data_IF_888902216982
#
_entry.id   IF_888902216982
#
_cell.length_a   1.000
_cell.length_b   1.000
_cell.length_c   1.000
_cell.angle_alpha   90.00
_cell.angle_beta   90.00
_cell.angle_gamma   90.00
#
_symmetry.space_group_name_H-M   'P 1'
#
loop_
_entity.id
_entity.type
_entity.pdbx_description
1 polymer ?
#
# COMPACT_ATOMS: atom_id res chain seq x y z
N UNK A 1 20.94 4.57 -6.86
CA UNK A 1 22.30 4.21 -6.99
C UNK A 1 23.36 5.29 -6.03
N UNK A 2 22.83 6.53 -6.82
CA UNK A 2 23.73 7.22 -5.60
C UNK A 2 23.57 7.57 -4.21
N UNK A 3 21.70 7.68 -4.24
CA UNK A 3 21.31 7.63 -2.46
C UNK A 3 21.71 6.64 -1.77
N UNK A 4 22.19 5.25 -2.40
CA UNK A 4 22.30 4.16 -1.85
C UNK A 4 23.51 4.08 -1.17
N UNK A 5 24.87 4.62 -1.79
CA UNK A 5 25.75 5.02 -1.48
C UNK A 5 25.86 6.24 -0.66
N UNK A 6 25.55 6.77 0.01
CA UNK A 6 24.96 7.75 0.79
C UNK A 6 24.64 7.06 2.36
N UNK A 7 24.15 6.15 1.91
CA UNK A 7 23.61 5.57 3.03
C UNK A 7 24.73 4.88 4.01
N UNK A 8 25.53 5.54 5.32
CA UNK A 8 26.36 4.90 5.49
C UNK A 8 26.00 4.67 7.03
N UNK A 9 26.83 3.31 8.03
CA UNK A 9 26.53 3.37 9.44
C UNK A 9 27.09 4.52 9.96
N UNK A 10 26.84 4.81 11.03
CA UNK A 10 27.52 6.21 11.93
C UNK A 10 28.97 5.18 12.13
N UNK A 11 29.52 6.34 12.26
CA UNK A 11 31.17 5.92 12.72
C UNK A 11 31.25 5.94 14.47
N UNK A 12 31.06 4.65 14.96
CA UNK A 12 31.02 4.76 16.59
C UNK A 12 30.77 3.36 16.93
N UNK A 13 30.61 2.80 18.00
CA UNK A 13 30.35 1.61 19.11
C UNK A 13 28.62 1.55 19.32
N UNK A 14 27.74 0.64 18.47
CA UNK A 14 26.52 0.86 18.98
C UNK A 14 25.92 0.48 17.62
N UNK A 15 24.27 0.22 17.54
CA UNK A 15 23.55 0.14 16.41
C UNK A 15 23.27 1.74 15.22
N UNK A 16 23.57 2.42 16.46
CA UNK A 16 23.67 4.19 15.89
C UNK A 16 21.83 4.70 15.09
N UNK A 17 21.99 5.82 14.80
CA UNK A 17 20.74 5.92 14.02
C UNK A 17 20.84 5.42 12.17
N UNK A 18 20.70 4.01 12.48
CA UNK A 18 20.24 3.13 10.92
C UNK A 18 18.89 3.84 10.30
N UNK A 19 18.04 4.30 11.02
CA UNK A 19 17.15 5.18 10.18
C UNK A 19 16.80 6.32 9.82
N UNK A 20 18.22 7.14 10.77
CA UNK A 20 18.95 8.60 10.22
C UNK A 20 19.58 8.22 8.93
N UNK A 21 20.32 7.52 9.09
CA UNK A 21 20.94 6.92 7.28
C UNK A 21 20.27 6.63 6.27
N UNK A 22 19.30 5.82 6.63
CA UNK A 22 18.01 5.09 5.41
C UNK A 22 17.71 6.24 5.01
N UNK A 23 17.66 7.28 5.81
CA UNK A 23 16.66 8.43 5.57
C UNK A 23 17.36 9.57 4.84
N UNK A 24 18.61 9.78 5.33
CA UNK A 24 19.43 10.53 3.99
C UNK A 24 19.57 10.01 3.05
N UNK A 25 19.58 8.60 2.57
CA UNK A 25 19.76 7.98 1.57
C UNK A 25 18.29 8.15 0.76
N UNK A 26 17.23 8.21 1.22
CA UNK A 26 16.26 8.34 0.77
C UNK A 26 15.97 9.82 -0.05
N UNK A 27 16.14 10.86 0.88
CA UNK A 27 15.92 12.36 0.65
C UNK A 27 16.78 12.52 -0.49
N UNK A 28 18.14 12.48 -0.53
CA UNK A 28 18.78 12.85 -1.43
C UNK A 28 18.75 11.68 -2.74
N UNK A 29 18.43 10.76 -2.27
CA UNK A 29 17.44 10.20 -3.78
C UNK A 29 16.25 11.11 -4.24
N UNK A 30 15.44 11.56 -3.42
CA UNK A 30 14.38 12.31 -4.03
C UNK A 30 14.66 13.76 -4.78
N UNK A 31 15.83 14.35 -3.83
CA UNK A 31 16.21 15.48 -4.66
C UNK A 31 16.72 15.53 -5.67
N UNK A 32 18.13 14.21 -6.34
CA UNK A 32 17.97 14.17 -7.38
C UNK A 32 17.10 13.67 -8.12
N UNK A 33 16.20 12.94 -8.06
CA UNK A 33 15.08 12.54 -9.01
C UNK A 33 14.51 13.92 -9.19
N UNK A 34 14.22 14.61 -8.67
CA UNK A 34 13.17 16.32 -9.28
C UNK A 34 14.35 16.89 -9.75
N UNK A 35 15.35 17.01 -9.93
CA UNK A 35 16.14 17.57 -10.60
C UNK A 35 16.69 17.58 -11.30
N UNK A 36 16.64 15.45 -11.73
CA UNK A 36 16.85 15.09 -12.92
C UNK A 36 15.55 14.88 -13.77
N UNK A 37 14.39 14.56 -13.60
CA UNK A 37 13.61 15.32 -13.73
C UNK A 37 13.07 17.08 -14.55
N UNK A 38 13.37 17.30 -13.92
CA UNK A 38 13.27 18.72 -14.20
C UNK A 38 14.26 19.00 -15.25
N UNK A 39 15.37 18.54 -15.69
CA UNK A 39 16.12 18.83 -16.63
C UNK A 39 15.48 18.12 -17.85
N UNK A 40 15.19 17.06 -17.81
CA UNK A 40 14.70 16.02 -18.74
C UNK A 40 13.46 16.41 -19.38
N UNK A 41 12.49 16.84 -18.67
CA UNK A 41 10.98 17.70 -19.00
C UNK A 41 11.30 19.31 -19.93
N UNK A 42 12.06 19.49 -19.14
CA UNK A 42 12.70 21.34 -20.13
C UNK A 42 13.47 20.78 -21.07
N UNK A 43 13.93 19.43 -21.22
CA UNK A 43 14.79 19.35 -22.63
C UNK A 43 13.57 18.48 -23.60
N UNK A 44 12.76 18.01 -23.50
CA UNK A 44 12.45 16.90 -24.28
C UNK A 44 10.46 17.56 -24.18
N UNK A 45 10.16 18.29 -23.06
CA UNK A 45 8.88 18.15 -22.98
C UNK A 45 8.22 19.80 -23.78
N UNK A 46 8.99 20.68 -24.13
CA UNK A 46 8.87 21.85 -24.75
C UNK A 46 7.74 22.15 -25.27
N UNK A 47 6.97 21.05 -26.15
CA UNK A 47 6.11 21.19 -27.03
C UNK A 47 4.70 20.08 -26.82
N UNK A 48 4.61 20.29 -25.24
CA UNK A 48 3.80 19.30 -24.43
C UNK A 48 2.56 20.46 -24.54
N UNK A 49 1.26 20.30 -24.21
CA UNK A 49 0.40 21.03 -24.16
C UNK A 49 0.04 21.48 -22.94
N UNK A 50 -0.38 22.74 -22.31
CA UNK A 50 -0.05 23.33 -21.62
C UNK A 50 0.97 23.40 -20.27
N UNK A 51 1.83 23.19 -21.16
CA UNK A 51 3.63 23.28 -21.02
C UNK A 51 4.55 22.08 -20.28
N UNK A 52 5.73 22.06 -20.73
CA UNK A 52 6.80 21.26 -20.02
C UNK A 52 6.81 20.84 -18.60
N UNK A 53 6.33 22.16 -17.52
CA UNK A 53 6.64 22.34 -15.94
C UNK A 53 5.54 21.34 -15.35
N UNK A 54 4.32 21.55 -15.95
CA UNK A 54 3.54 20.86 -15.53
C UNK A 54 3.40 19.19 -15.30
N UNK A 55 3.71 18.26 -16.37
CA UNK A 55 4.44 17.01 -16.23
C UNK A 55 5.11 17.04 -14.84
N UNK A 56 6.58 17.84 -14.93
CA UNK A 56 7.57 18.30 -13.57
C UNK A 56 7.21 18.41 -12.35
N UNK A 57 6.20 19.18 -12.25
CA UNK A 57 5.80 19.42 -11.54
C UNK A 57 4.49 18.15 -10.36
N UNK A 58 3.77 17.61 -11.23
CA UNK A 58 2.93 16.49 -11.21
C UNK A 58 3.97 15.12 -10.55
N UNK A 59 5.19 14.66 -11.19
CA UNK A 59 6.45 14.19 -10.65
C UNK A 59 6.52 14.26 -9.40
N UNK A 60 6.93 15.89 -9.51
CA UNK A 60 7.47 16.51 -7.91
C UNK A 60 6.61 15.99 -6.78
N UNK A 61 4.99 16.42 -7.22
CA UNK A 61 4.26 16.38 -5.90
C UNK A 61 4.17 14.59 -6.03
N UNK A 62 4.35 13.81 -6.89
CA UNK A 62 4.54 12.28 -6.17
C UNK A 62 5.76 12.18 -5.42
N UNK A 63 6.70 12.91 -5.66
CA UNK A 63 8.07 12.58 -4.51
C UNK A 63 7.73 12.88 -3.24
N UNK A 64 6.78 13.99 -3.91
CA UNK A 64 6.54 14.59 -2.10
C UNK A 64 5.62 13.64 -1.49
N UNK A 65 4.65 12.93 -2.55
CA UNK A 65 3.94 11.95 -1.77
C UNK A 65 4.41 10.49 -0.59
N UNK A 66 5.35 10.19 -1.69
CA UNK A 66 6.39 9.08 -1.28
C UNK A 66 6.89 10.03 0.38
N UNK A 67 7.70 10.89 0.24
CA UNK A 67 8.17 11.54 1.33
C UNK A 67 6.74 11.90 2.69
N UNK A 68 5.78 12.26 2.36
CA UNK A 68 5.06 12.58 3.15
C UNK A 68 3.91 11.12 3.73
N UNK A 69 4.09 10.41 2.90
CA UNK A 69 3.74 8.89 3.60
C UNK A 69 4.68 8.02 4.25
N UNK A 70 6.01 8.28 4.24
CA UNK A 70 6.96 7.68 4.57
C UNK A 70 7.19 8.28 6.29
N UNK A 71 7.42 9.56 6.18
CA UNK A 71 7.38 10.18 7.41
C UNK A 71 6.14 10.37 8.35
N UNK A 72 4.87 10.69 7.76
CA UNK A 72 3.79 9.71 8.37
C UNK A 72 3.58 8.39 8.83
N UNK A 73 4.11 7.45 8.47
CA UNK A 73 4.42 5.86 8.68
C UNK A 73 4.98 5.76 9.83
N UNK A 74 6.35 6.47 9.73
CA UNK A 74 7.43 6.37 10.37
C UNK A 74 7.01 7.19 11.87
N UNK A 75 6.00 8.00 11.81
CA UNK A 75 5.81 8.48 13.21
C UNK A 75 4.94 7.94 14.35
N UNK A 76 3.82 6.58 13.57
CA UNK A 76 2.77 5.75 13.58
C UNK A 76 3.40 5.13 14.26
N UNK A 77 4.51 3.93 13.71
CA UNK A 77 4.56 3.07 13.84
C UNK A 77 6.55 2.71 14.24
N UNK A 78 7.03 3.82 14.50
CA UNK A 78 8.41 4.16 14.93
C UNK A 78 8.73 4.19 16.35
N UNK A 79 9.53 3.38 17.09
CA UNK A 79 9.69 3.14 18.79
C UNK A 79 10.19 4.53 19.85
N UNK A 80 10.40 5.51 18.69
CA UNK A 80 10.54 6.93 19.38
C UNK A 80 9.19 8.07 19.09
N UNK A 81 8.21 7.59 18.16
CA UNK A 81 6.69 8.42 18.06
C UNK A 81 6.60 8.24 19.37
N UNK A 82 5.75 9.21 19.66
CA UNK A 82 3.97 9.59 20.83
C UNK A 82 3.27 8.16 20.69
N UNK A 83 2.90 7.74 19.40
CA UNK A 83 1.90 6.93 19.25
C UNK A 83 2.07 5.51 19.38
N UNK A 84 3.44 4.59 19.91
CA UNK A 84 3.92 3.91 20.15
C UNK A 84 4.15 3.57 21.42
N UNK A 85 4.60 5.00 22.19
CA UNK A 85 4.63 5.27 23.77
C UNK A 85 4.04 5.15 24.76
N UNK A 86 2.19 6.14 23.57
CA UNK A 86 1.01 5.68 24.64
C UNK A 86 0.48 4.09 24.05
N UNK A 87 0.94 3.56 23.44
CA UNK A 87 0.86 1.94 23.47
C UNK A 87 1.50 1.19 24.27
N UNK A 88 2.78 1.48 24.50
CA UNK A 88 3.91 0.98 25.53
C UNK A 88 3.36 1.43 27.19
N UNK A 89 2.87 2.54 27.36
CA UNK A 89 2.14 3.32 28.66
C UNK A 89 1.20 2.38 28.83
N UNK A 90 -0.22 1.57 27.90
CA UNK A 90 -1.02 1.26 27.48
C UNK A 90 -1.22 0.33 28.37
N UNK A 91 0.44 -1.22 28.26
CA UNK A 91 0.95 -2.67 28.54
C UNK A 91 0.58 -2.35 30.48
N UNK A 92 0.79 -1.17 30.81
CA UNK A 92 0.51 -1.36 32.66
C UNK A 92 -1.21 -1.30 32.57
N UNK A 93 -1.90 -1.37 31.92
CA UNK A 93 -3.60 -2.00 32.15
C UNK A 93 -3.68 -3.15 31.76
N UNK A 94 -2.66 -3.99 30.71
CA UNK A 94 -2.78 -5.13 30.22
C UNK A 94 -3.54 -5.46 29.15
N UNK A 95 -3.73 -6.46 28.30
CA UNK A 95 -3.87 -6.77 27.34
C UNK A 95 -4.86 -6.33 26.49
N UNK A 96 -6.15 -5.79 27.13
CA UNK A 96 -6.80 -5.02 26.60
C UNK A 96 -6.74 -3.78 26.59
N UNK A 97 -6.49 -2.73 27.48
CA UNK A 97 -5.64 -1.34 27.03
C UNK A 97 -4.66 -1.69 25.62
N UNK A 98 -3.60 -2.44 25.53
CA UNK A 98 -2.87 -2.63 24.85
C UNK A 98 -3.27 -2.82 23.25
N UNK A 99 -4.19 -3.92 23.29
CA UNK A 99 -5.24 -3.65 21.93
C UNK A 99 -6.09 -2.43 21.73
N UNK A 100 -6.75 -1.90 22.51
CA UNK A 100 -7.92 -0.79 22.39
C UNK A 100 -6.88 0.47 21.75
N UNK A 101 -5.67 0.62 22.30
CA UNK A 101 -4.54 1.63 22.43
C UNK A 101 -4.22 1.29 20.89
N UNK A 102 -3.44 0.22 20.29
CA UNK A 102 -2.61 -0.02 19.33
C UNK A 102 -4.52 0.15 17.72
N UNK A 103 -5.55 -0.11 18.10
CA UNK A 103 -6.89 -0.48 17.06
C UNK A 103 -6.66 1.15 16.74
N UNK A 104 -6.67 2.79 18.28
CA UNK A 104 -7.28 3.47 18.14
C UNK A 104 -5.83 4.00 16.92
N UNK A 105 -4.45 3.95 16.86
CA UNK A 105 -3.43 4.22 16.61
C UNK A 105 -3.25 4.25 14.76
N UNK A 106 -4.19 2.54 14.68
CA UNK A 106 -4.56 2.25 13.57
C UNK A 106 -5.57 2.99 12.74
N UNK A 107 -6.24 3.57 13.42
CA UNK A 107 -7.15 4.05 12.86
C UNK A 107 -7.08 5.67 12.34
N UNK A 108 -6.28 6.28 13.54
CA UNK A 108 -5.88 7.35 13.43
C UNK A 108 -4.77 7.62 11.99
N UNK A 109 -4.13 6.96 12.12
CA UNK A 109 -2.63 6.44 10.90
C UNK A 109 -3.49 6.35 9.25
N UNK A 110 -4.62 6.06 9.37
CA UNK A 110 -5.32 5.81 8.17
C UNK A 110 -6.36 6.98 7.74
N UNK A 111 -6.62 7.59 8.68
CA UNK A 111 -7.04 9.44 8.19
C UNK A 111 -6.13 10.01 7.62
N UNK A 112 -4.82 9.84 8.06
CA UNK A 112 -3.81 10.33 7.73
C UNK A 112 -3.23 10.69 6.52
N UNK A 113 -2.98 9.19 6.59
CA UNK A 113 -2.17 8.83 5.10
C UNK A 113 -3.58 8.79 3.91
N UNK A 114 -4.88 8.71 4.23
CA UNK A 114 -5.83 9.32 3.32
C UNK A 114 -5.99 10.70 2.76
N UNK A 115 -5.71 11.30 3.89
CA UNK A 115 -5.52 13.24 3.62
C UNK A 115 -4.73 13.47 2.69
N UNK A 116 -3.48 12.54 2.69
CA UNK A 116 -2.14 12.71 2.26
C UNK A 116 -2.57 12.52 0.48
N UNK A 117 -2.95 11.67 0.63
CA UNK A 117 -3.57 10.83 -0.72
C UNK A 117 -3.96 11.61 -1.51
N UNK A 118 -5.35 12.33 -0.97
CA UNK A 118 -6.52 13.35 -1.11
C UNK A 118 -6.13 14.48 -1.79
N UNK A 119 -5.01 14.85 -1.06
CA UNK A 119 -4.49 16.11 -1.40
C UNK A 119 -3.17 15.96 -2.54
N UNK A 120 -2.72 14.69 -3.18
CA UNK A 120 -1.61 14.67 -4.62
C UNK A 120 -2.74 14.42 -5.19
N UNK A 121 -4.47 13.66 -4.94
CA UNK A 121 -4.92 13.73 -6.36
C UNK A 121 -5.67 15.17 -6.87
N UNK A 122 -5.93 15.98 -5.30
CA UNK A 122 -6.49 17.40 -6.08
C UNK A 122 -5.13 18.16 -6.51
N UNK A 123 -3.74 18.20 -5.82
CA UNK A 123 -2.83 18.81 -6.74
C UNK A 123 -2.40 18.49 -8.19
N UNK A 124 -3.08 17.14 -8.49
CA UNK A 124 -2.92 17.11 -10.38
C UNK A 124 -4.16 17.66 -10.57
N UNK A 125 -5.51 18.06 -9.82
CA UNK A 125 -6.73 18.70 -10.55
C UNK A 125 -5.80 20.26 -10.76
N UNK A 126 -5.70 20.91 -9.62
CA UNK A 126 -4.85 21.93 -9.60
C UNK A 126 -3.72 22.44 -11.10
N UNK A 127 -3.25 21.59 -11.17
CA UNK A 127 -1.89 21.51 -11.85
C UNK A 127 -2.21 21.37 -13.59
N UNK A 128 -3.15 20.56 -13.68
CA UNK A 128 -3.81 20.06 -15.10
C UNK A 128 -4.99 20.89 -15.34
N UNK A 129 -5.97 21.68 -14.45
CA UNK A 129 -6.84 22.32 -14.45
C UNK A 129 -7.18 23.76 -15.93
N UNK A 130 -7.58 23.59 -16.64
CA UNK A 130 -8.23 24.18 -17.84
C UNK A 130 -6.75 24.20 -19.12
N UNK A 131 -6.41 22.59 -19.16
CA UNK A 131 -5.57 22.14 -19.89
C UNK A 131 -6.83 21.05 -21.08
N UNK A 132 -6.73 21.69 -22.48
CA UNK A 132 -7.59 20.67 -23.12
C UNK A 132 -8.82 21.57 -23.38
N UNK A 133 -9.50 21.51 -24.96
CA UNK A 133 -10.14 22.37 -25.45
C UNK A 133 -11.65 22.04 -25.09
N UNK A 134 -11.67 20.89 -23.94
CA UNK A 134 -13.16 20.46 -23.86
C UNK A 134 -13.14 19.90 -22.40
N UNK A 135 -13.97 19.49 -21.68
CA UNK A 135 -14.33 19.01 -20.13
C UNK A 135 -13.46 17.86 -20.07
N UNK A 136 -13.79 17.37 -21.56
CA UNK A 136 -13.45 15.83 -21.31
C UNK A 136 -12.01 15.45 -21.53
N UNK A 137 -11.14 16.46 -22.57
CA UNK A 137 -9.78 16.13 -22.58
C UNK A 137 -9.04 16.90 -21.28
N UNK A 138 -9.69 17.91 -20.53
CA UNK A 138 -9.19 18.39 -19.24
C UNK A 138 -9.40 17.21 -17.98
N UNK A 139 -10.29 16.54 -17.90
CA UNK A 139 -10.61 15.37 -17.17
C UNK A 139 -9.06 14.21 -17.83
N UNK A 140 -9.15 14.21 -18.61
CA UNK A 140 -8.22 12.94 -19.58
C UNK A 140 -6.60 13.58 -18.80
N UNK A 141 -6.42 14.64 -18.83
CA UNK A 141 -5.10 15.21 -18.59
C UNK A 141 -4.96 15.47 -16.89
N UNK A 142 -6.04 15.68 -16.13
CA UNK A 142 -6.05 15.72 -14.96
C UNK A 142 -5.57 14.01 -14.47
N UNK A 143 -5.96 12.34 -14.92
CA UNK A 143 -5.88 12.12 -14.36
C UNK A 143 -4.44 11.37 -15.11
N UNK A 144 -3.85 11.91 -16.07
CA UNK A 144 -2.60 11.47 -16.33
C UNK A 144 -1.68 12.45 -15.68
N UNK A 145 -1.93 13.33 -14.83
CA UNK A 145 -1.44 13.65 -13.83
C UNK A 145 -1.24 13.20 -12.57
N UNK A 146 -2.32 12.66 -12.28
CA UNK A 146 -2.74 11.56 -11.47
C UNK A 146 -1.39 10.22 -11.65
N UNK A 147 -1.32 9.79 -12.72
CA UNK A 147 -0.76 8.91 -13.42
C UNK A 147 0.71 9.36 -12.67
N UNK A 148 0.57 10.64 -13.79
CA UNK A 148 2.10 10.93 -13.25
C UNK A 148 2.81 11.51 -11.86
N UNK A 149 1.96 11.49 -11.08
CA UNK A 149 2.11 11.63 -9.37
C UNK A 149 2.64 10.23 -9.21
N UNK A 150 1.63 9.05 -9.37
CA UNK A 150 2.11 7.94 -8.85
C UNK A 150 4.00 7.27 -9.78
N UNK A 151 3.74 7.82 -10.93
CA UNK A 151 5.48 7.51 -11.14
C UNK A 151 6.50 8.48 -10.50
N UNK A 152 6.48 9.50 -10.17
CA UNK A 152 7.04 10.49 -9.38
C UNK A 152 7.28 9.54 -7.98
N UNK A 153 5.82 8.85 -7.14
CA UNK A 153 6.10 8.15 -6.00
C UNK A 153 6.98 7.17 -6.52
N UNK A 154 7.23 6.30 -6.97
CA UNK A 154 8.05 4.97 -7.33
C UNK A 154 9.60 5.54 -8.39
N UNK A 155 9.57 6.55 -7.84
CA UNK A 155 11.03 7.04 -8.54
C UNK A 155 11.82 6.50 -7.45
N UNK A 156 11.49 6.56 -6.07
CA UNK A 156 12.15 5.94 -5.07
C UNK A 156 12.44 4.33 -4.60
N UNK A 157 11.81 3.60 -5.65
CA UNK A 157 11.31 2.09 -5.64
C UNK A 157 12.71 1.61 -5.53
N UNK A 158 14.39 1.78 -5.73
CA UNK A 158 15.43 1.03 -5.54
C UNK A 158 15.69 1.42 -4.33
N UNK A 159 14.88 2.79 -3.55
CA UNK A 159 15.48 2.76 -1.92
C UNK A 159 14.41 2.20 -1.19
N UNK A 160 13.09 1.81 -1.47
CA UNK A 160 11.97 1.35 -0.58
C UNK A 160 11.98 -0.12 -0.67
N UNK A 161 12.51 -0.73 -2.07
CA UNK A 161 13.01 -2.33 -1.81
C UNK A 161 13.46 -2.55 -1.04
N UNK A 162 15.02 -1.32 -1.13
CA UNK A 162 16.35 -2.26 -0.01
C UNK A 162 15.78 -2.04 1.32
N UNK A 163 14.69 -0.70 1.46
CA UNK A 163 14.46 -0.77 2.99
C UNK A 163 13.42 -1.92 3.27
N UNK A 164 12.40 -2.33 2.64
CA UNK A 164 11.51 -3.73 2.52
C UNK A 164 12.53 -4.55 2.52
N UNK A 165 13.29 -4.82 2.30
CA UNK A 165 14.83 -5.84 2.52
C UNK A 165 15.32 -5.99 3.80
N UNK A 166 15.45 -4.61 4.03
CA UNK A 166 16.80 -4.40 5.30
C UNK A 166 15.60 -5.00 6.41
N UNK A 167 14.22 -5.28 6.48
CA UNK A 167 13.86 -6.08 7.73
C UNK A 167 14.03 -7.39 7.95
N UNK A 168 13.27 -8.41 7.05
CA UNK A 168 13.75 -9.88 7.04
C UNK A 168 15.11 -9.80 7.32
N UNK A 169 16.10 -9.34 6.71
CA UNK A 169 17.46 -9.53 6.64
C UNK A 169 18.04 -9.38 8.47
N UNK A 170 17.61 -8.62 8.84
CA UNK A 170 17.55 -7.94 10.47
C UNK A 170 17.02 -8.97 11.19
N UNK A 171 15.61 -9.42 11.01
CA UNK A 171 15.09 -10.39 11.68
C UNK A 171 15.65 -11.64 11.62
N UNK A 172 16.14 -11.78 10.36
CA UNK A 172 16.93 -13.24 10.11
C UNK A 172 18.20 -13.44 11.26
N UNK A 173 19.10 -11.97 10.94
CA UNK A 173 19.75 -12.01 11.73
C UNK A 173 19.93 -11.97 13.50
N UNK A 174 18.95 -11.45 13.48
CA UNK A 174 18.65 -11.76 15.35
C UNK A 174 18.43 -13.05 15.79
N UNK A 175 17.77 -13.55 14.96
CA UNK A 175 17.23 -15.05 14.79
C UNK A 175 18.17 -16.33 15.21
N UNK A 176 18.97 -15.91 14.24
CA UNK A 176 20.61 -16.75 14.11
C UNK A 176 21.30 -16.47 15.20
N UNK A 177 21.53 -15.08 15.59
CA UNK A 177 22.38 -14.60 16.43
C UNK A 177 21.87 -14.82 17.89
N UNK A 178 20.25 -15.30 18.37
CA UNK A 178 19.78 -15.84 19.76
C UNK A 178 20.31 -17.23 19.52
N UNK A 179 19.70 -18.02 18.28
CA UNK A 179 20.18 -19.74 18.06
C UNK A 179 21.53 -19.90 18.16
N UNK A 180 22.56 -18.74 17.53
CA UNK A 180 23.88 -19.58 17.94
C UNK A 180 24.42 -18.72 19.39
N UNK A 181 23.90 -18.56 20.47
CA UNK A 181 24.48 -17.96 21.46
C UNK A 181 25.56 -16.72 21.70
N UNK A 182 24.77 -16.01 20.38
CA UNK A 182 25.84 -14.55 20.95
C UNK A 182 25.81 -13.86 21.84
N UNK A 183 26.64 -13.04 22.38
CA UNK A 183 27.31 -12.44 23.59
C UNK A 183 26.04 -11.17 23.50
N UNK A 184 25.27 -10.82 24.57
CA UNK A 184 24.35 -9.72 24.37
C UNK A 184 24.41 -8.80 23.87
N UNK A 185 25.85 -8.09 24.08
CA UNK A 185 25.82 -6.84 23.22
C UNK A 185 25.70 -7.16 21.73
N UNK A 186 26.23 -8.18 21.09
CA UNK A 186 25.73 -8.00 20.17
C UNK A 186 24.33 -8.72 19.36
N UNK A 187 23.67 -9.27 20.62
CA UNK A 187 21.98 -9.37 20.52
C UNK A 187 21.42 -8.27 20.46
N UNK A 188 21.61 -7.21 21.24
CA UNK A 188 20.67 -5.77 21.61
C UNK A 188 21.07 -4.98 20.21
N UNK A 189 22.40 -5.29 19.48
CA UNK A 189 22.49 -4.52 18.05
C UNK A 189 21.40 -4.72 16.80
N UNK A 190 21.62 -6.60 16.99
CA UNK A 190 20.29 -7.01 16.10
C UNK A 190 19.00 -6.40 16.43
N UNK A 191 18.62 -6.65 18.20
CA UNK A 191 17.20 -6.47 18.11
C UNK A 191 17.07 -4.73 17.94
N UNK A 192 18.10 -4.04 18.19
CA UNK A 192 17.57 -2.45 18.01
C UNK A 192 17.53 -2.67 16.13
N UNK A 193 17.94 -3.15 15.30
CA UNK A 193 17.79 -3.07 13.72
C UNK A 193 16.98 -3.87 13.72
N UNK A 194 16.30 -4.84 14.16
CA UNK A 194 15.14 -5.42 13.79
C UNK A 194 13.78 -4.43 14.30
N UNK A 195 14.16 -3.67 15.20
CA UNK A 195 13.63 -2.77 15.83
C UNK A 195 12.99 -1.54 14.49
N UNK A 196 14.02 -1.09 13.99
CA UNK A 196 13.89 -0.38 12.88
C UNK A 196 13.44 -1.25 11.67
N UNK A 197 13.98 -2.27 10.82
CA UNK A 197 13.20 -3.44 10.31
C UNK A 197 12.04 -3.25 10.33
N UNK A 198 11.08 -3.45 11.12
CA UNK A 198 9.75 -3.24 11.40
C UNK A 198 9.29 -1.79 10.99
N UNK A 199 10.01 -0.49 11.35
CA UNK A 199 9.31 0.37 10.62
C UNK A 199 9.47 0.53 9.06
N UNK A 200 10.87 0.22 8.99
CA UNK A 200 10.95 0.40 7.34
C UNK A 200 10.06 -0.28 6.73
N UNK A 201 9.35 -1.72 7.08
CA UNK A 201 8.55 -2.55 6.72
C UNK A 201 7.04 -1.67 6.33
N UNK A 202 6.91 -1.06 7.50
CA UNK A 202 5.54 -0.09 7.55
C UNK A 202 5.59 0.60 6.58
N UNK A 203 6.63 1.44 6.74
CA UNK A 203 6.56 2.78 5.67
C UNK A 203 6.54 1.97 3.93
N UNK A 204 7.09 0.58 3.83
CA UNK A 204 7.39 -0.03 2.68
C UNK A 204 5.73 -0.02 2.10
N UNK A 205 4.99 -0.85 2.83
CA UNK A 205 3.74 -1.10 3.09
C UNK A 205 2.65 0.16 2.78
N UNK A 206 3.24 0.85 4.04
CA UNK A 206 2.61 2.13 3.15
C UNK A 206 2.78 3.10 1.74
N UNK A 207 3.86 3.01 1.41
CA UNK A 207 4.28 3.44 -0.24
C UNK A 207 3.70 2.22 -0.92
N UNK A 208 3.78 1.15 -0.89
CA UNK A 208 2.66 -0.17 -1.60
C UNK A 208 1.49 0.61 -1.92
N UNK A 209 0.80 0.85 -0.89
CA UNK A 209 -0.74 0.96 -0.45
C UNK A 209 -0.87 2.29 -1.18
N UNK A 210 -0.45 3.47 -1.07
CA UNK A 210 -0.65 4.57 -1.49
C UNK A 210 0.07 4.66 -3.09
N UNK A 211 0.99 4.39 -3.83
CA UNK A 211 1.02 3.81 -5.01
C UNK A 211 -0.38 3.16 -5.74
N UNK A 212 -0.74 2.46 -5.10
CA UNK A 212 -1.83 1.58 -5.61
C UNK A 212 -2.88 2.27 -5.79
N UNK A 213 -3.57 3.19 -5.19
CA UNK A 213 -4.55 3.66 -5.05
C UNK A 213 -4.43 4.86 -6.21
N UNK A 214 -3.36 5.36 -6.25
CA UNK A 214 -2.72 6.85 -7.20
C UNK A 214 -2.57 5.82 -8.74
N UNK A 215 -2.18 4.54 -8.20
CA UNK A 215 -2.70 3.79 -10.04
C UNK A 215 -3.81 3.56 -10.03
N UNK A 216 -5.06 3.12 -8.68
CA UNK A 216 -5.88 2.60 -9.57
C UNK A 216 -6.74 3.80 -9.72
N UNK A 217 -6.75 4.99 -9.51
CA UNK A 217 -7.43 6.17 -9.77
C UNK A 217 -6.96 6.80 -11.09
N UNK A 218 -5.40 6.34 -11.33
CA UNK A 218 -5.33 6.94 -13.17
C UNK A 218 -5.89 5.58 -14.24
N UNK A 219 -5.82 4.06 -13.79
CA UNK A 219 -6.72 3.25 -14.02
C UNK A 219 -7.83 3.23 -14.44
N UNK A 220 -8.65 3.80 -13.45
CA UNK A 220 -10.61 4.35 -13.80
C UNK A 220 -10.05 5.10 -14.71
N UNK A 221 -9.26 6.21 -15.42
CA UNK A 221 -9.27 6.53 -16.54
C UNK A 221 -9.50 5.60 -18.17
N UNK A 222 -8.09 4.97 -17.73
CA UNK A 222 -8.44 3.47 -18.90
C UNK A 222 -9.32 3.16 -19.20
N UNK A 223 -10.25 2.48 -17.89
CA UNK A 223 -11.19 2.23 -18.15
C UNK A 223 -13.05 2.67 -18.36
N UNK A 224 -12.56 4.00 -18.45
CA UNK A 224 -13.93 4.75 -18.75
C UNK A 224 -13.26 4.88 -20.17
N UNK A 225 -11.97 5.09 -20.76
CA UNK A 225 -11.68 5.28 -22.13
C UNK A 225 -12.31 3.81 -22.82
N UNK A 226 -12.09 2.62 -22.33
CA UNK A 226 -12.14 1.30 -22.93
C UNK A 226 -13.43 1.10 -22.80
N UNK A 227 -14.46 1.08 -22.02
CA UNK A 227 -15.55 1.07 -21.87
C UNK A 227 -15.93 1.76 -22.98
N UNK A 228 -15.96 3.25 -23.27
CA UNK A 228 -16.75 4.15 -23.94
C UNK A 228 -16.20 3.31 -25.52
N UNK A 229 -15.20 2.57 -26.04
CA UNK A 229 -14.57 2.43 -27.32
C UNK A 229 -15.14 1.18 -27.27
N UNK A 230 -15.68 0.16 -26.56
CA UNK A 230 -15.86 -1.38 -26.60
C UNK A 230 -17.87 -0.72 -27.11
N UNK A 231 -18.01 0.12 -26.21
CA UNK A 231 -19.42 0.44 -26.13
C UNK A 231 -20.18 1.07 -27.37
N UNK A 232 -19.16 1.70 -27.82
CA UNK A 232 -19.23 2.15 -29.63
C UNK A 232 -19.27 1.02 -30.24
N UNK A 233 -18.53 0.57 -30.36
CA UNK A 233 -18.12 -0.44 -31.34
C UNK A 233 -19.14 -1.59 -31.46
N UNK A 234 -19.63 -2.07 -30.15
CA UNK A 234 -20.32 -2.97 -29.85
C UNK A 234 -21.86 -1.79 -30.29
N UNK A 235 -22.41 -0.65 -30.05
CA UNK A 235 -23.61 -0.24 -31.07
C UNK A 235 -22.96 0.60 -32.28
N UNK A 236 -22.13 0.33 -33.57
CA UNK A 236 -22.03 0.63 -34.52
C UNK A 236 -23.35 -0.66 -35.42
N UNK A 237 -23.36 -1.90 -34.40
CA UNK A 237 -24.57 -2.97 -35.16
C UNK A 237 -25.92 -2.68 -34.63
N UNK A 238 -26.17 -1.67 -33.59
CA UNK A 238 -27.44 -1.08 -32.96
C UNK A 238 -28.03 0.59 -33.57
N UNK A 239 -27.03 0.63 -34.42
CA UNK A 239 -27.44 2.08 -34.95
C UNK A 239 -27.96 1.84 -36.05
N UNK A 240 -28.39 0.72 -36.52
CA UNK A 240 -29.25 0.27 -37.73
C UNK A 240 -30.67 0.44 -36.91
N UNK A 241 -31.16 0.58 -36.01
CA UNK A 241 -32.47 0.81 -35.21
C UNK A 241 -32.61 2.15 -34.78
N UNK A 242 -31.40 2.87 -35.03
CA UNK A 242 -32.20 4.28 -34.97
C UNK A 242 -32.51 5.24 -33.32
N UNK A 243 -31.51 4.53 -32.06
CA UNK A 243 -31.70 4.84 -31.01
C UNK A 243 -30.79 5.71 -30.45
N UNK A 244 -30.36 6.65 -29.94
CA UNK A 244 -29.08 7.33 -29.06
C UNK A 244 -29.28 6.98 -27.75
N UNK A 245 -28.31 5.94 -27.66
CA UNK A 245 -28.01 5.24 -26.29
C UNK A 245 -27.84 6.42 -25.15
N UNK A 246 -29.23 6.53 -24.18
CA UNK A 246 -28.56 7.50 -23.09
C UNK A 246 -27.06 7.11 -22.59
N UNK A 247 -26.84 5.75 -22.12
CA UNK A 247 -25.43 5.47 -21.68
C UNK A 247 -24.07 6.30 -22.54
N UNK A 248 -23.84 6.24 -23.17
CA UNK A 248 -23.15 7.24 -24.46
C UNK A 248 -22.66 8.87 -24.05
N UNK A 249 -24.14 8.89 -24.39
CA UNK A 249 -24.32 10.79 -23.90
C UNK A 249 -23.99 10.79 -22.53
N UNK A 250 -24.68 10.14 -21.45
CA UNK A 250 -24.13 10.46 -20.11
C UNK A 250 -23.18 10.07 -19.32
N UNK A 251 -22.40 9.18 -20.60
CA UNK A 251 -20.97 9.03 -20.14
C UNK A 251 -20.03 9.76 -20.05
N UNK A 252 -19.94 10.50 -21.58
CA UNK A 252 -19.30 11.42 -22.69
C UNK A 252 -19.45 12.61 -21.70
N UNK A 253 -20.67 12.81 -21.16
CA UNK A 253 -21.42 14.70 -20.39
C UNK A 253 -20.92 14.46 -18.62
N UNK A 254 -21.24 13.37 -18.12
CA UNK A 254 -21.04 13.14 -16.86
C UNK A 254 -20.55 12.08 -16.06
N UNK A 255 -20.17 11.61 -17.04
CA UNK A 255 -19.14 10.08 -16.01
C UNK A 255 -20.45 8.92 -15.09
N UNK A 256 -19.24 8.53 -14.26
CA UNK A 256 -20.12 7.55 -13.82
C UNK A 256 -20.65 8.30 -12.53
N UNK A 257 -21.84 8.37 -12.17
CA UNK A 257 -22.41 8.80 -11.45
C UNK A 257 -23.05 8.07 -10.10
N UNK A 258 -22.21 8.52 -9.08
CA UNK A 258 -22.96 7.72 -7.55
C UNK A 258 -24.48 7.41 -7.01
N UNK A 259 -24.84 8.90 -7.83
CA UNK A 259 -26.42 8.83 -7.47
C UNK A 259 -27.19 7.71 -8.23
N UNK A 260 -26.51 7.24 -8.66
CA UNK A 260 -27.66 5.61 -9.52
C UNK A 260 -27.61 4.30 -8.79
N UNK A 261 -28.67 4.06 -8.63
CA UNK A 261 -28.86 2.92 -7.62
C UNK A 261 -28.09 1.67 -7.96
N UNK A 262 -28.09 1.16 -9.00
CA UNK A 262 -27.25 0.42 -9.61
C UNK A 262 -25.41 0.38 -9.73
N UNK A 263 -25.15 1.60 -9.86
CA UNK A 263 -23.53 2.20 -9.19
C UNK A 263 -23.69 1.91 -7.81
N UNK A 264 -24.69 2.63 -7.22
CA UNK A 264 -24.37 2.35 -5.79
C UNK A 264 -23.95 1.29 -4.98
N UNK A 265 -25.12 0.06 -5.17
CA UNK A 265 -25.05 -1.34 -5.54
C UNK A 265 -23.37 -1.87 -5.58
N UNK A 266 -23.02 -1.47 -6.73
CA UNK A 266 -21.64 -1.57 -6.98
C UNK A 266 -20.53 -1.37 -5.81
N UNK A 267 -20.66 -0.11 -5.79
CA UNK A 267 -19.68 0.74 -4.49
C UNK A 267 -19.81 0.11 -3.47
N UNK A 268 -21.56 -0.56 -2.85
CA UNK A 268 -21.45 -1.32 -1.29
C UNK A 268 -20.57 -2.59 -1.61
N UNK A 269 -20.68 -3.42 -2.66
CA UNK A 269 -20.30 -4.49 -2.66
C UNK A 269 -18.61 -4.55 -3.21
N UNK A 270 -18.25 -3.87 -3.30
CA UNK A 270 -16.69 -2.78 -3.58
C UNK A 270 -16.15 -2.86 -2.32
N UNK A 271 -16.47 -1.89 -1.56
CA UNK A 271 -16.12 -1.63 -0.25
C UNK A 271 -16.14 -2.94 0.56
N UNK A 272 -17.35 -3.43 0.39
CA UNK A 272 -17.29 -4.57 1.45
C UNK A 272 -16.20 -5.84 1.12
N UNK A 273 -15.77 -6.11 -0.12
CA UNK A 273 -14.40 -6.95 -0.46
C UNK A 273 -13.73 -6.39 0.20
N UNK A 274 -12.76 -5.82 0.77
CA UNK A 274 -11.67 -5.69 1.60
C UNK A 274 -11.68 -6.66 2.89
N UNK A 275 -12.89 -6.23 3.17
CA UNK A 275 -13.64 -6.50 4.94
C UNK A 275 -13.21 -7.90 4.77
N UNK A 276 -14.13 -8.95 3.70
CA UNK A 276 -14.28 -10.44 3.96
C UNK A 276 -12.97 -10.46 3.16
N UNK A 277 -12.13 -9.80 2.53
CA UNK A 277 -10.80 -10.36 2.08
C UNK A 277 -10.15 -10.62 3.33
N UNK A 278 -9.94 -9.38 4.42
CA UNK A 278 -8.94 -9.53 5.73
C UNK A 278 -10.23 -10.53 6.34
N UNK A 279 -10.74 -10.48 6.67
CA UNK A 279 -11.85 -11.73 7.75
C UNK A 279 -11.31 -13.13 7.42
N UNK A 280 -11.13 -13.56 5.88
CA UNK A 280 -10.52 -15.01 5.54
C UNK A 280 -9.13 -14.77 5.61
N UNK A 281 -8.31 -14.02 5.64
CA UNK A 281 -7.15 -14.10 5.98
C UNK A 281 -6.69 -14.40 7.13
N UNK A 282 -7.68 -13.36 8.66
CA UNK A 282 -7.01 -13.57 9.69
C UNK A 282 -7.97 -15.05 10.29
N UNK A 283 -8.73 -15.69 9.11
CA UNK A 283 -9.25 -16.75 9.74
C UNK A 283 -8.34 -18.06 9.60
N UNK A 284 -7.63 -17.81 8.42
CA UNK A 284 -6.99 -18.62 7.84
C UNK A 284 -5.48 -18.90 8.72
N UNK A 285 -5.08 -17.39 8.93
CA UNK A 285 -4.09 -17.69 10.04
C UNK A 285 -4.14 -18.35 11.84
N UNK A 286 -5.49 -18.26 12.05
CA UNK A 286 -6.36 -18.48 12.93
C UNK A 286 -6.20 -20.11 13.46
N UNK A 287 -6.54 -20.40 12.25
CA UNK A 287 -6.57 -22.22 11.65
C UNK A 287 -5.27 -22.78 11.96
N UNK A 288 -4.49 -21.87 11.04
CA UNK A 288 -3.09 -22.40 11.23
C UNK A 288 -1.96 -21.91 12.56
N UNK A 289 -2.26 -21.30 12.99
CA UNK A 289 -1.44 -21.07 14.24
C UNK A 289 -2.00 -21.70 15.46
N UNK A 290 -3.31 -22.32 15.66
CA UNK A 290 -3.67 -23.45 16.78
C UNK A 290 -3.28 -24.69 16.26
N UNK A 291 -2.73 -24.99 14.85
CA UNK A 291 -2.11 -25.81 14.63
C UNK A 291 -0.85 -25.75 15.14
N UNK A 292 -0.12 -24.85 15.18
CA UNK A 292 1.12 -24.59 15.77
C UNK A 292 1.78 -24.91 16.63
N UNK A 293 0.50 -24.27 17.63
CA UNK A 293 0.11 -23.79 18.85
C UNK A 293 0.42 -25.21 19.67
N UNK A 294 -0.54 -26.02 19.12
CA UNK A 294 -0.98 -27.67 19.81
C UNK A 294 0.55 -28.44 18.94
N UNK A 295 1.29 -28.43 18.11
CA UNK A 295 2.22 -28.60 18.00
C UNK A 295 3.17 -28.62 18.51
N UNK A 296 3.97 -27.40 19.23
CA UNK A 296 5.23 -26.64 19.67
C UNK A 296 4.82 -27.15 21.31
N UNK A 297 3.01 -27.46 21.89
CA UNK A 297 3.03 -27.85 23.04
C UNK A 297 3.18 -29.00 22.82
N UNK A 298 2.97 -30.28 21.99
CA UNK A 298 3.27 -31.53 22.23
C UNK A 298 4.55 -32.08 22.08
N UNK A 299 5.75 -30.99 21.39
CA UNK A 299 7.23 -31.05 21.49
C UNK A 299 7.63 -30.91 23.24
N UNK A 300 6.96 -29.78 23.38
CA UNK A 300 7.33 -29.33 25.00
C UNK A 300 7.17 -30.24 25.56
N UNK A 301 6.00 -31.47 25.55
CA UNK A 301 5.55 -32.11 26.69
C UNK A 301 6.79 -33.43 26.53
N UNK A 302 7.56 -33.59 25.35
CA UNK A 302 8.58 -34.54 24.72
C UNK A 302 9.61 -34.30 25.68
N UNK A 303 10.22 -33.15 25.94
CA UNK A 303 11.08 -32.81 26.59
C UNK A 303 12.41 -31.63 26.07
N UNK A 304 11.56 -31.06 24.81
CA UNK A 304 12.46 -29.81 24.08
C UNK A 304 12.63 -28.73 24.89
N UNK A 305 12.13 -28.39 25.92
CA UNK A 305 12.17 -27.12 27.18
C UNK A 305 12.80 -27.67 27.26
N UNK A 306 13.72 -28.66 27.99
CA UNK A 306 14.16 -29.18 29.36
C UNK A 306 15.65 -29.43 28.24
N UNK A 307 15.43 -29.28 27.18
CA UNK A 307 16.91 -30.08 26.04
C UNK A 307 16.74 -31.37 25.88
N UNK A 308 16.06 -31.93 26.63
CA UNK A 308 16.34 -33.65 26.32
C UNK A 308 16.46 -33.96 25.01
N UNK A 309 15.55 -33.32 23.97
CA UNK A 309 15.28 -33.95 22.77
C UNK A 309 15.20 -32.83 21.60
N UNK A 310 16.16 -32.99 20.77
CA UNK A 310 16.24 -31.87 19.94
C UNK A 310 14.57 -30.91 19.19
N UNK A 311 14.27 -29.70 18.97
CA UNK A 311 13.41 -29.86 18.21
C UNK A 311 12.91 -30.29 17.23
N UNK A 312 11.63 -30.64 16.79
CA UNK A 312 11.60 -31.48 14.93
C UNK A 312 11.06 -29.74 14.49
N UNK A 313 12.00 -29.19 14.17
CA UNK A 313 11.61 -28.41 12.76
C UNK A 313 10.81 -28.41 11.85
N UNK A 314 10.90 -29.57 11.08
CA UNK A 314 10.23 -30.19 9.88
C UNK A 314 8.73 -30.29 10.06
N UNK A 315 8.15 -30.78 11.20
CA UNK A 315 6.67 -30.58 11.37
C UNK A 315 5.64 -29.18 11.67
N UNK A 316 6.52 -28.43 12.04
CA UNK A 316 6.12 -27.02 11.90
C UNK A 316 6.42 -26.02 10.90
N UNK A 317 7.48 -26.27 9.85
CA UNK A 317 7.37 -26.39 8.28
C UNK A 317 6.27 -26.86 7.56
N UNK A 318 5.78 -28.22 7.94
CA UNK A 318 4.92 -28.50 7.12
C UNK A 318 3.51 -28.30 7.45
N UNK A 319 3.50 -28.09 8.59
CA UNK A 319 2.02 -27.53 8.95
C UNK A 319 1.73 -26.39 8.57
N UNK A 320 2.88 -24.97 8.50
CA UNK A 320 2.45 -23.69 8.26
C UNK A 320 2.06 -23.70 6.20
N UNK A 321 3.28 -24.85 5.84
CA UNK A 321 3.01 -24.93 4.44
C UNK A 321 2.04 -25.59 3.66
N UNK A 322 1.22 -26.24 4.27
CA UNK A 322 -0.01 -27.47 3.86
C UNK A 322 -1.23 -26.16 3.91
N UNK A 323 -1.03 -25.23 5.73
CA UNK A 323 -1.95 -24.44 5.61
C UNK A 323 -2.06 -23.28 4.48
N UNK A 324 -0.83 -22.60 4.27
CA UNK A 324 -0.93 -21.87 3.27
C UNK A 324 -0.91 -21.98 1.95
N UNK A 325 -1.04 -22.93 1.47
CA UNK A 325 -0.89 -23.62 0.18
C UNK A 325 -2.78 -23.94 -0.10
N UNK A 326 -3.20 -24.40 1.08
CA UNK A 326 -4.73 -24.48 0.93
C UNK A 326 -5.91 -23.38 1.54
N UNK A 327 -5.04 -22.00 2.16
CA UNK A 327 -5.97 -21.23 2.22
C UNK A 327 -6.03 -19.85 1.05
N UNK A 328 -4.51 -19.60 0.46
CA UNK A 328 -4.22 -19.33 -0.59
C UNK A 328 -5.15 -18.93 -2.10
N UNK A 329 -6.29 -20.41 -2.42
CA UNK A 329 -6.52 -20.41 -3.67
C UNK A 329 -7.99 -19.67 -3.23
N UNK A 330 -9.00 -19.70 -1.82
CA UNK A 330 -10.12 -18.98 -1.31
C UNK A 330 -9.96 -17.38 -1.98
N UNK A 331 -8.67 -16.75 -1.20
CA UNK A 331 -8.38 -15.53 -1.38
C UNK A 331 -7.84 -14.72 -2.70
N UNK A 332 -7.48 -15.36 -3.47
CA UNK A 332 -7.39 -15.63 -5.36
C UNK A 332 -8.85 -15.74 -5.75
N UNK A 333 -9.52 -16.61 -5.69
CA UNK A 333 -10.69 -16.70 -6.12
C UNK A 333 -11.84 -15.15 -5.89
N UNK A 334 -11.38 -15.02 -4.25
CA UNK A 334 -12.17 -13.89 -4.12
C UNK A 334 -12.07 -12.37 -4.54
N UNK A 335 -10.23 -12.32 -5.20
CA UNK A 335 -9.87 -11.02 -5.80
C UNK A 335 -10.18 -11.06 -7.23
N UNK A 336 -10.55 -11.98 -7.96
CA UNK A 336 -10.73 -12.24 -9.32
C UNK A 336 -12.23 -12.41 -9.68
N UNK A 337 -13.01 -13.22 -9.02
CA UNK A 337 -14.51 -13.70 -9.61
C UNK A 337 -15.30 -12.00 -9.31
N UNK A 338 -15.36 -12.02 -7.93
CA UNK A 338 -16.32 -10.99 -7.90
C UNK A 338 -16.24 -9.70 -9.05
N UNK A 339 -15.38 -9.25 -8.99
CA UNK A 339 -15.30 -7.50 -10.41
C UNK A 339 -15.86 -8.17 -11.58
N UNK A 340 -15.60 -9.65 -12.20
CA UNK A 340 -16.18 -10.05 -13.31
C UNK A 340 -17.94 -10.33 -12.99
N UNK A 341 -18.43 -10.85 -11.70
CA UNK A 341 -19.55 -10.91 -11.89
C UNK A 341 -20.32 -10.03 -12.10
N UNK A 342 -19.85 -8.76 -11.35
CA UNK A 342 -20.57 -7.74 -11.49
C UNK A 342 -20.50 -6.72 -12.53
N UNK A 343 -19.67 -6.93 -13.42
CA UNK A 343 -19.39 -6.23 -14.48
C UNK A 343 -20.40 -7.00 -15.41
N UNK A 344 -20.20 -8.27 -15.62
CA UNK A 344 -21.78 -8.98 -15.90
C UNK A 344 -22.98 -9.05 -16.10
N UNK A 345 -23.33 -9.10 -14.76
CA UNK A 345 -24.72 -9.00 -14.02
C UNK A 345 -24.77 -7.50 -14.24
N UNK A 346 -24.19 -6.68 -13.62
CA UNK A 346 -24.87 -5.18 -13.32
C UNK A 346 -24.17 -3.81 -14.29
N UNK A 347 -23.40 -4.09 -15.15
CA UNK A 347 -22.84 -3.72 -16.26
C UNK A 347 -21.77 -3.21 -16.01
N UNK A 348 -20.93 -1.90 -16.80
CA UNK A 348 -20.21 -1.03 -16.76
C UNK A 348 -19.87 -0.10 -15.11
N UNK A 349 -21.17 0.80 -15.65
CA UNK A 349 -21.31 1.34 -14.37
C UNK A 349 -21.30 1.40 -13.19
N UNK A 350 -21.97 -0.32 -12.53
CA UNK A 350 -21.82 -0.91 -11.79
C UNK A 350 -20.71 -1.23 -10.90
N UNK A 351 -19.54 -2.18 -12.05
CA UNK A 351 -18.13 -2.20 -11.87
C UNK A 351 -17.40 -1.05 -11.73
N UNK A 352 -17.80 0.35 -12.12
CA UNK A 352 -16.85 1.40 -11.85
C UNK A 352 -17.51 1.66 -10.45
N UNK A 353 -18.16 1.71 -10.04
CA UNK A 353 -19.13 1.55 -8.50
C UNK A 353 -17.80 0.91 -7.63
N UNK A 354 -18.35 -0.57 -8.05
CA UNK A 354 -17.42 -1.27 -7.03
C UNK A 354 -15.69 -1.11 -7.09
N UNK A 355 -15.04 -0.66 -8.30
CA UNK A 355 -14.01 -0.42 -8.09
C UNK A 355 -14.05 0.62 -7.58
N UNK A 356 -14.22 1.55 -7.38
CA UNK A 356 -14.30 2.93 -6.58
C UNK A 356 -14.17 2.62 -4.66
N UNK A 357 -15.67 1.97 -4.71
CA UNK A 357 -15.65 1.53 -3.54
C UNK A 357 -14.19 0.27 -3.07
N UNK A 358 -14.08 -0.41 -3.42
CA UNK A 358 -12.87 -1.37 -3.10
C UNK A 358 -11.38 -0.17 -2.72
N UNK A 359 -11.17 0.53 -3.89
CA UNK A 359 -10.26 1.23 -3.49
C UNK A 359 -10.26 2.40 -2.41
N UNK A 360 -11.86 2.68 -1.80
CA UNK A 360 -11.80 4.04 -0.93
C UNK A 360 -12.09 2.86 0.91
N UNK A 361 -12.58 1.82 0.47
CA UNK A 361 -12.73 1.03 1.69
C UNK A 361 -10.98 0.48 2.06
N UNK A 362 -10.80 -0.31 0.98
CA UNK A 362 -9.33 -1.07 0.96
C UNK A 362 -8.18 -0.30 1.52
N UNK A 363 -8.06 1.03 1.21
CA UNK A 363 -6.52 2.15 1.09
C UNK A 363 -7.41 2.27 2.88
N UNK A 364 -7.72 2.36 3.21
CA UNK A 364 -8.41 2.72 4.79
C UNK A 364 -8.00 1.47 5.58
N UNK A 365 -8.47 0.14 5.09
CA UNK A 365 -8.40 -0.91 5.80
C UNK A 365 -7.20 -1.43 5.78
N UNK A 366 -6.01 -0.89 4.90
CA UNK A 366 -5.03 -1.78 4.76
C UNK A 366 -3.61 -0.65 5.23
N UNK A 367 -4.09 0.59 5.74
CA UNK A 367 -2.98 1.34 6.27
C UNK A 367 -3.44 0.92 7.61
N UNK A 368 -5.11 0.94 7.64
CA UNK A 368 -5.03 0.46 9.94
C UNK A 368 -4.54 -0.51 10.21
N UNK A 369 -4.18 -1.45 9.20
CA UNK A 369 -3.88 -2.94 9.66
C UNK A 369 -2.32 -3.24 9.44
N UNK A 370 -1.86 -2.31 8.83
CA UNK A 370 -0.41 -2.12 8.35
C UNK A 370 0.31 -1.39 9.36
N UNK A 371 -0.46 -0.07 9.86
CA UNK A 371 0.10 0.57 11.11
C UNK A 371 -0.08 0.37 12.75
N UNK A 372 -1.33 -0.27 12.78
CA UNK A 372 -1.60 -0.57 14.07
C UNK A 372 -0.58 -1.66 14.35
N UNK A 373 -0.50 -2.81 13.03
CA UNK A 373 0.72 -4.24 13.10
C UNK A 373 2.08 -4.38 13.08
N UNK A 374 2.46 -2.63 12.85
CA UNK A 374 3.63 -2.03 12.75
C UNK A 374 3.75 -1.40 14.49
N UNK A 375 3.04 -0.65 15.11
CA UNK A 375 2.70 -0.12 16.13
C UNK A 375 2.95 -0.82 17.57
N UNK A 376 1.97 -2.70 17.65
CA UNK A 376 2.41 -3.28 18.45
C UNK A 376 3.78 -3.88 17.82
#
# INVERSE_FOLDING_TARGET
IVGTYLVRAPKGEGSGDAMGAIFRGFLSSAAISVVLFAGVGFLYLQNVPGGWWRPVLAVTVGVVLAILIDRVTEYFTGTHGAPVKDIVRSTNGGPATTILSGIVQGYESAVWSTVIIAATIFASILIFNGVGANQAETTAYILYGVALTGIGMLTLTGNNVSMDSFGPISDNANGIGEMAGLDKKARQIMADLDAVGNTTKAITKGIAIGSAVIAAVSLFGSFLTDVTKVQVASNATASAAGQALPFLQTFLDTGIRVSMPQVFVGLLLGAALPWMFSGLAINAVNRAARLMVNEVRRQFRLGVLEGKVPPDYRQCVTISTTAAQNELLSLAILAIVPPILVGLLFGAEALGGFLAGLIVSGQLLAVYMANAGGAW
#
